data_IF_696649273966
#
_entry.id   IF_696649273966
#
_cell.length_a   1.000
_cell.length_b   1.000
_cell.length_c   1.000
_cell.angle_alpha   90.00
_cell.angle_beta   90.00
_cell.angle_gamma   90.00
#
_symmetry.space_group_name_H-M   'P 1'
#
loop_
_entity.id
_entity.type
_entity.pdbx_description
1 polymer ?
#
# COMPACT_ATOMS: atom_id res chain seq x y z
N UNK A 1 2.88 -6.55 -5.92
CA UNK A 1 3.77 -6.28 -5.14
C UNK A 1 4.07 -4.86 -4.42
N UNK A 2 3.29 -4.15 -4.95
CA UNK A 2 3.32 -2.29 -4.68
C UNK A 2 2.05 -2.11 -3.81
N UNK A 3 2.04 -2.32 -2.64
CA UNK A 3 0.49 -2.01 -2.15
C UNK A 3 0.48 -0.37 -1.96
N UNK A 4 -0.74 -0.03 -1.57
CA UNK A 4 -1.25 1.27 -1.54
C UNK A 4 -2.37 1.17 -0.31
N UNK A 5 -2.81 0.01 -0.57
CA UNK A 5 -4.38 -0.04 0.43
C UNK A 5 -3.88 -1.08 0.63
N UNK A 6 -4.15 -1.68 1.88
CA UNK A 6 -3.89 -3.53 2.30
C UNK A 6 -6.28 -3.77 2.24
N UNK A 7 -6.47 -2.62 2.19
CA UNK A 7 -8.00 -2.85 2.96
C UNK A 7 -9.45 -3.15 1.76
N UNK A 8 -8.54 -3.31 0.30
CA UNK A 8 -9.20 -2.98 -1.13
C UNK A 8 -8.50 -4.60 -1.96
N UNK A 9 -9.47 -4.86 -2.70
CA UNK A 9 -8.79 -5.63 -4.29
C UNK A 9 -8.05 -4.52 -5.09
N UNK A 10 -7.19 -5.05 -6.17
CA UNK A 10 -7.19 -4.29 -7.01
C UNK A 10 -8.33 -4.04 -7.96
N UNK A 11 -8.68 -3.16 -8.48
CA UNK A 11 -10.17 -3.09 -9.25
C UNK A 11 -9.90 -4.19 -10.80
N UNK A 12 -9.07 -4.34 -11.11
CA UNK A 12 -8.85 -5.25 -12.44
C UNK A 12 -8.74 -6.82 -11.72
N UNK A 13 -8.70 -7.23 -10.72
CA UNK A 13 -8.58 -8.43 -10.11
C UNK A 13 -10.58 -9.22 -10.02
N UNK A 14 -10.92 -8.16 -10.16
CA UNK A 14 -12.17 -8.46 -9.90
C UNK A 14 -12.93 -7.83 -8.93
N UNK A 15 -14.04 -8.18 -7.95
CA UNK A 15 -14.61 -7.92 -7.01
C UNK A 15 -14.51 -8.74 -5.93
N UNK A 16 -15.33 -8.46 -4.74
CA UNK A 16 -15.04 -8.85 -3.26
C UNK A 16 -15.79 -10.54 -3.41
N UNK A 17 -17.22 -10.59 -4.20
CA UNK A 17 -17.67 -11.82 -4.14
C UNK A 17 -17.53 -12.73 -5.03
N UNK A 18 -16.72 -12.04 -5.98
CA UNK A 18 -16.29 -12.77 -7.24
C UNK A 18 -14.65 -13.67 -6.19
N UNK A 19 -13.74 -12.73 -5.98
CA UNK A 19 -12.74 -13.59 -4.62
C UNK A 19 -13.65 -14.24 -4.11
N UNK A 20 -14.46 -13.93 -3.19
CA UNK A 20 -15.24 -15.46 -2.29
C UNK A 20 -15.28 -16.58 -3.24
N UNK A 21 -16.37 -16.50 -4.04
CA UNK A 21 -16.81 -17.51 -5.04
C UNK A 21 -15.75 -18.22 -5.52
N UNK A 22 -14.24 -17.62 -5.87
CA UNK A 22 -12.95 -18.50 -6.15
C UNK A 22 -12.13 -19.48 -5.04
N UNK A 23 -12.32 -18.45 -3.59
CA UNK A 23 -11.66 -19.16 -2.64
C UNK A 23 -12.70 -20.46 -2.21
N UNK A 24 -14.08 -20.46 -2.18
CA UNK A 24 -15.35 -21.41 -2.06
C UNK A 24 -14.62 -22.63 -2.65
N UNK A 25 -15.28 -21.94 -3.68
CA UNK A 25 -14.71 -23.20 -4.99
C UNK A 25 -13.86 -24.06 -4.89
N UNK A 26 -12.13 -23.35 -4.63
CA UNK A 26 -10.87 -23.81 -4.41
C UNK A 26 -11.41 -25.19 -3.01
N UNK A 27 -11.47 -24.60 -1.93
CA UNK A 27 -11.63 -25.46 -0.51
C UNK A 27 -12.91 -26.51 -0.91
N UNK A 28 -13.89 -26.13 -1.43
CA UNK A 28 -14.87 -27.33 -2.44
C UNK A 28 -13.71 -28.64 -2.66
N UNK A 29 -13.08 -28.20 -3.54
CA UNK A 29 -12.08 -29.11 -4.45
C UNK A 29 -10.97 -29.54 -3.52
N UNK A 30 -11.13 -29.31 -2.22
CA UNK A 30 -9.73 -29.63 -1.39
C UNK A 30 -8.58 -28.84 -1.49
N UNK A 31 -8.37 -27.52 -2.49
CA UNK A 31 -7.39 -26.96 -2.85
C UNK A 31 -7.41 -25.53 -1.96
N UNK A 32 -6.40 -25.08 -1.61
CA UNK A 32 -5.58 -24.23 -0.49
C UNK A 32 -5.52 -22.94 -1.26
N UNK A 33 -5.82 -22.06 -0.24
CA UNK A 33 -5.28 -20.39 -1.30
C UNK A 33 -4.31 -20.00 -0.43
N UNK A 34 -3.02 -19.69 -0.79
CA UNK A 34 -2.43 -19.16 -0.31
C UNK A 34 -2.29 -17.75 -0.75
N UNK A 35 -2.18 -16.63 0.13
CA UNK A 35 -2.20 -15.13 -0.60
C UNK A 35 -0.52 -14.50 -0.45
N UNK A 36 -0.48 -13.96 -1.60
CA UNK A 36 0.83 -13.36 -1.84
C UNK A 36 0.99 -11.76 -0.75
N UNK A 37 1.49 -11.40 -0.01
CA UNK A 37 1.15 -10.55 0.93
C UNK A 37 2.77 -9.44 0.96
N UNK A 38 2.80 -8.07 1.15
CA UNK A 38 4.11 -7.12 1.32
C UNK A 38 3.51 -6.28 2.61
N UNK A 39 4.54 -6.38 3.41
CA UNK A 39 4.53 -5.56 4.67
C UNK A 39 5.63 -4.61 4.76
N UNK A 40 6.77 -4.93 4.27
CA UNK A 40 7.85 -4.31 4.49
C UNK A 40 7.59 -2.97 3.47
N UNK A 41 7.29 -2.91 2.21
CA UNK A 41 7.28 -1.44 1.72
C UNK A 41 6.28 -1.26 1.36
N UNK A 42 5.47 -0.15 0.85
CA UNK A 42 4.31 0.20 0.08
C UNK A 42 4.79 0.47 -1.86
N UNK A 43 3.68 0.95 -2.46
CA UNK A 43 4.12 1.11 -3.79
C UNK A 43 4.00 2.91 -3.93
N UNK A 44 4.84 3.65 -5.18
CA UNK A 44 5.00 4.87 -5.43
C UNK A 44 3.51 4.98 -5.96
N UNK A 45 2.79 5.79 -5.67
CA UNK A 45 0.87 5.97 -6.33
C UNK A 45 1.36 6.38 -7.81
N UNK A 46 0.64 6.03 -9.05
CA UNK A 46 0.49 6.84 -10.28
C UNK A 46 0.38 8.48 -10.04
N UNK A 47 0.54 9.37 -10.87
CA UNK A 47 0.32 10.78 -11.02
C UNK A 47 -1.18 10.73 -10.98
N UNK A 48 -1.90 9.91 -11.45
CA UNK A 48 -3.63 10.05 -11.29
C UNK A 48 -3.94 9.72 -9.69
N UNK A 49 -3.46 9.27 -8.90
CA UNK A 49 -3.45 8.88 -7.47
C UNK A 49 -3.20 10.28 -7.01
N UNK A 50 -1.76 11.23 -7.22
CA UNK A 50 -0.86 12.15 -6.82
C UNK A 50 -2.72 13.68 -6.75
N UNK A 51 -2.99 13.20 -8.44
CA UNK A 51 -4.24 14.21 -8.66
C UNK A 51 -5.92 14.10 -8.03
N UNK A 52 -5.81 12.82 -7.90
CA UNK A 52 -7.17 12.09 -7.44
C UNK A 52 -7.33 12.81 -6.03
N UNK A 53 -6.40 11.89 -5.58
CA UNK A 53 -6.08 11.99 -3.89
C UNK A 53 -5.69 13.23 -2.93
N UNK A 54 -4.70 14.42 -3.66
CA UNK A 54 -4.47 15.48 -3.30
C UNK A 54 -3.25 15.23 -2.58
N UNK A 55 -2.11 14.75 -3.13
CA UNK A 55 -0.71 14.57 -2.38
C UNK A 55 -0.02 15.13 -3.26
N UNK A 56 1.33 14.98 -2.94
CA UNK A 56 2.67 15.41 -3.99
C UNK A 56 2.87 16.95 -4.38
N UNK A 57 3.53 16.78 -4.90
CA UNK A 57 3.69 18.17 -6.03
C UNK A 57 4.21 17.43 -7.51
N UNK A 58 3.98 18.15 -8.77
CA UNK A 58 4.30 18.26 -9.90
C UNK A 58 6.00 18.66 -10.43
N UNK A 59 6.38 18.80 -10.88
CA UNK A 59 7.28 19.41 -11.40
C UNK A 59 7.28 20.22 -12.46
N UNK A 60 7.62 21.66 -11.97
CA UNK A 60 7.00 22.73 -12.67
C UNK A 60 5.91 23.41 -12.20
N UNK A 61 5.58 22.58 -11.38
CA UNK A 61 4.46 23.51 -10.65
C UNK A 61 2.85 23.06 -11.25
N UNK A 62 3.21 22.31 -12.18
CA UNK A 62 2.39 21.80 -13.50
C UNK A 62 1.49 20.66 -13.32
N UNK A 63 0.24 20.60 -13.02
CA UNK A 63 -0.62 19.15 -12.55
C UNK A 63 -0.80 18.88 -14.55
N UNK A 64 -0.22 17.57 -14.61
CA UNK A 64 -0.19 17.39 -16.11
C UNK A 64 -1.96 16.80 -16.65
N UNK A 65 -2.77 16.99 -15.70
CA UNK A 65 -4.48 16.78 -16.01
C UNK A 65 -4.28 15.30 -16.32
N UNK A 66 -5.12 14.82 -17.16
CA UNK A 66 -5.56 13.60 -17.50
C UNK A 66 -4.44 13.13 -18.64
N UNK A 67 -3.50 13.81 -19.28
CA UNK A 67 -2.65 13.82 -20.69
C UNK A 67 -1.22 13.50 -20.28
N UNK A 68 -1.14 12.64 -18.65
CA UNK A 68 0.31 12.41 -18.60
C UNK A 68 0.30 10.97 -18.97
N UNK A 69 -0.18 10.29 -19.82
CA UNK A 69 0.45 8.61 -20.36
C UNK A 69 0.25 9.19 -22.05
N UNK A 70 0.44 10.28 -22.13
CA UNK A 70 0.95 10.91 -23.69
C UNK A 70 2.35 10.67 -23.70
N UNK A 71 3.22 9.95 -24.89
CA UNK A 71 4.00 10.08 -25.35
C UNK A 71 4.66 11.16 -25.65
N UNK A 72 6.01 11.40 -25.26
CA UNK A 72 6.99 12.48 -25.05
C UNK A 72 6.99 12.63 -26.60
N UNK A 73 6.76 13.81 -27.51
CA UNK A 73 6.75 13.69 -28.93
C UNK A 73 8.15 13.89 -29.54
N UNK A 74 9.36 14.12 -28.69
CA UNK A 74 10.59 14.42 -28.87
C UNK A 74 11.19 12.81 -29.03
N UNK A 75 11.01 12.10 -28.04
CA UNK A 75 11.74 10.73 -28.04
C UNK A 75 10.95 9.19 -28.10
N UNK A 76 9.40 9.97 -28.69
CA UNK A 76 8.23 8.36 -28.92
C UNK A 76 8.13 7.98 -27.57
N UNK A 77 8.69 8.19 -26.36
CA UNK A 77 8.61 7.37 -24.99
C UNK A 77 7.52 7.28 -24.34
N UNK A 78 7.01 6.82 -23.57
CA UNK A 78 5.98 7.27 -22.67
C UNK A 78 6.94 8.11 -21.66
N UNK A 79 5.93 8.95 -20.97
CA UNK A 79 6.37 9.94 -19.95
C UNK A 79 5.90 9.18 -18.46
N UNK A 80 7.15 8.96 -17.45
CA UNK A 80 6.86 8.26 -17.23
C UNK A 80 6.84 9.33 -15.90
N UNK A 81 6.26 8.19 -14.32
CA UNK A 81 5.98 9.33 -13.21
C UNK A 81 7.27 9.92 -12.39
N UNK A 82 8.47 9.64 -12.59
CA UNK A 82 9.86 10.44 -12.51
C UNK A 82 9.86 11.57 -13.73
N UNK A 83 9.62 11.44 -14.64
CA UNK A 83 9.11 12.79 -15.33
C UNK A 83 8.23 13.57 -14.82
N UNK A 84 7.13 13.66 -14.41
CA UNK A 84 6.17 14.63 -14.01
C UNK A 84 6.08 14.76 -12.65
N UNK A 85 6.54 13.60 -11.60
CA UNK A 85 6.43 14.24 -10.05
C UNK A 85 7.77 14.46 -9.65
N UNK A 86 7.43 15.29 -8.24
CA UNK A 86 8.58 16.24 -8.08
C UNK A 86 8.73 15.16 -6.59
N UNK A 87 9.80 14.35 -6.83
CA UNK A 87 9.82 13.17 -5.66
C UNK A 87 10.66 13.97 -4.92
N UNK A 88 11.30 15.30 -4.89
CA UNK A 88 12.05 15.72 -3.65
C UNK A 88 11.36 17.31 -2.92
N UNK A 89 9.68 17.06 -3.12
CA UNK A 89 8.96 18.17 -2.75
C UNK A 89 9.06 17.82 -1.27
N UNK A 90 8.74 18.10 -0.44
CA UNK A 90 8.19 17.90 1.39
C UNK A 90 6.43 17.38 1.08
N UNK A 91 5.95 18.07 -0.19
CA UNK A 91 4.38 17.16 -0.03
C UNK A 91 4.31 15.60 -0.19
N UNK A 92 5.55 15.44 -1.13
CA UNK A 92 5.61 14.15 -1.47
C UNK A 92 6.24 13.26 -0.45
N UNK A 93 7.25 13.82 0.23
CA UNK A 93 8.33 13.26 1.22
C UNK A 93 7.11 12.99 2.55
N UNK A 94 6.17 13.98 2.61
CA UNK A 94 4.81 13.22 3.70
C UNK A 94 3.59 12.71 3.44
N UNK A 95 3.60 12.47 2.54
CA UNK A 95 2.58 11.18 1.96
C UNK A 95 2.01 10.47 2.75
N UNK A 96 3.33 9.17 3.05
CA UNK A 96 3.18 8.69 3.72
C UNK A 96 3.10 8.62 5.01
N UNK A 97 4.10 9.93 5.30
CA UNK A 97 4.11 10.59 6.83
C UNK A 97 5.43 9.78 7.60
N UNK A 98 5.07 9.76 8.97
CA UNK A 98 5.73 8.95 9.76
C UNK A 98 5.46 7.20 9.46
N UNK A 99 5.20 6.68 8.24
CA UNK A 99 4.57 5.33 7.93
C UNK A 99 5.98 4.40 7.28
N UNK A 100 6.85 5.65 6.66
CA UNK A 100 7.75 5.36 5.85
C UNK A 100 9.09 5.80 5.76
N UNK A 101 10.57 5.17 5.79
CA UNK A 101 11.53 5.76 5.80
C UNK A 101 11.61 7.22 4.70
N UNK A 102 12.31 8.03 5.13
CA UNK A 102 12.12 9.29 4.04
C UNK A 102 13.79 9.73 4.26
N UNK A 103 14.81 10.44 3.67
CA UNK A 103 15.41 10.96 3.58
C UNK A 103 15.59 12.34 2.46
N UNK A 104 16.00 13.26 2.92
CA UNK A 104 16.04 14.67 2.35
C UNK A 104 14.71 14.69 1.34
N UNK A 105 13.68 14.22 1.31
CA UNK A 105 12.69 13.82 0.94
C UNK A 105 12.65 13.28 -0.35
N UNK A 106 13.45 12.09 -0.18
CA UNK A 106 13.13 10.76 -0.60
C UNK A 106 13.39 9.83 -0.29
N UNK A 107 12.30 9.33 -0.55
CA UNK A 107 12.49 7.75 -0.03
C UNK A 107 13.23 7.13 -0.54
N UNK A 108 14.20 5.76 0.62
CA UNK A 108 14.77 5.32 0.67
C UNK A 108 15.99 5.64 1.41
N UNK A 109 17.05 4.60 1.86
CA UNK A 109 17.45 4.92 2.94
C UNK A 109 19.32 5.12 2.47
N UNK A 110 19.41 6.02 1.28
CA UNK A 110 20.97 6.18 0.91
C UNK A 110 22.01 5.97 1.78
N UNK A 111 21.58 6.73 3.52
CA UNK A 111 22.71 6.51 4.12
C UNK A 111 23.14 4.81 5.15
N UNK A 112 21.98 4.42 5.05
CA UNK A 112 21.82 2.87 5.61
C UNK A 112 21.90 1.63 4.73
N UNK A 113 22.77 2.08 3.39
CA UNK A 113 23.41 1.16 2.27
C UNK A 113 24.64 0.33 3.07
N UNK A 114 24.13 -0.76 4.27
CA UNK A 114 25.34 -1.11 4.50
C UNK A 114 25.00 -2.65 5.15
N UNK A 115 24.08 -3.50 4.12
CA UNK A 115 23.70 -4.86 4.32
C UNK A 115 22.88 -4.73 5.69
N UNK A 116 22.09 -3.84 6.33
CA UNK A 116 21.67 -4.44 7.68
C UNK A 116 20.15 -4.69 6.84
N UNK A 117 19.30 -5.96 7.55
CA UNK A 117 18.02 -6.43 7.16
C UNK A 117 17.14 -5.15 7.38
N UNK A 118 17.49 -4.45 8.22
CA UNK A 118 16.34 -2.63 8.39
C UNK A 118 16.67 -1.65 7.22
N UNK A 119 17.56 -2.27 5.91
CA UNK A 119 17.70 -0.97 5.26
C UNK A 119 16.75 -1.18 3.84
N UNK A 120 16.54 0.25 3.78
CA UNK A 120 15.40 0.21 2.30
C UNK A 120 16.10 -0.79 1.33
N UNK A 121 15.11 -1.41 0.57
CA UNK A 121 15.06 -1.77 -0.59
C UNK A 121 14.99 -1.40 -2.04
N UNK A 122 16.29 -0.99 -2.32
CA UNK A 122 16.24 -0.33 -3.30
C UNK A 122 15.51 0.90 -4.53
N UNK A 123 15.29 1.97 -2.90
CA UNK A 123 14.40 2.82 -3.47
C UNK A 123 12.81 2.83 -3.63
N UNK A 124 12.41 2.00 -2.83
CA UNK A 124 10.92 1.79 -2.45
C UNK A 124 10.92 2.18 -1.15
N UNK A 125 9.08 2.17 -0.91
CA UNK A 125 9.19 3.23 0.09
C UNK A 125 8.89 2.51 1.60
N UNK A 126 10.42 2.15 1.79
CA UNK A 126 10.15 0.94 3.12
C UNK A 126 9.25 1.24 4.56
N UNK A 127 8.46 0.65 4.71
CA UNK A 127 7.41 1.13 5.73
C UNK A 127 8.53 0.60 7.40
N UNK A 128 7.99 1.93 7.75
CA UNK A 128 8.89 1.52 9.72
C UNK A 128 8.55 0.26 10.07
N UNK A 129 8.41 -0.68 9.90
CA UNK A 129 7.46 -1.78 10.64
C UNK A 129 7.90 -2.17 12.20
N UNK A 130 9.30 -2.03 12.24
CA UNK A 130 10.09 -1.78 13.78
C UNK A 130 9.44 -1.05 14.98
N UNK A 131 8.67 0.08 14.24
CA UNK A 131 7.98 1.55 15.03
C UNK A 131 7.05 0.70 16.04
N UNK A 132 7.36 1.26 17.11
CA UNK A 132 5.94 1.00 18.20
C UNK A 132 5.22 2.36 18.73
N UNK A 133 5.99 3.49 18.32
CA UNK A 133 4.51 4.26 18.72
C UNK A 133 3.73 4.51 17.95
N UNK A 134 2.13 4.91 17.70
CA UNK A 134 1.17 5.21 17.56
C UNK A 134 1.32 6.31 16.22
N UNK A 135 0.64 5.82 15.09
CA UNK A 135 0.75 7.04 13.85
C UNK A 135 -0.11 7.30 13.36
N UNK A 136 -0.69 8.28 12.94
CA UNK A 136 -2.20 8.38 12.18
C UNK A 136 -2.04 8.13 10.71
N UNK A 137 -3.33 7.37 10.08
CA UNK A 137 -3.03 6.91 8.79
C UNK A 137 -2.70 8.17 8.01
N UNK A 138 -2.00 7.66 6.64
CA UNK A 138 -1.89 8.63 5.43
C UNK A 138 -3.02 9.79 5.26
N UNK A 139 -2.80 10.56 5.20
CA UNK A 139 -3.66 11.54 4.69
C UNK A 139 -4.04 11.36 3.04
N UNK A 140 -3.54 10.99 2.22
CA UNK A 140 -3.72 10.22 1.26
C UNK A 140 -5.00 9.05 1.26
N UNK A 141 -4.48 8.52 2.07
CA UNK A 141 -5.72 7.13 2.19
C UNK A 141 -6.53 7.62 2.64
N UNK A 142 -6.59 8.46 3.69
CA UNK A 142 -7.93 8.73 4.22
C UNK A 142 -8.86 9.58 3.67
N UNK A 143 -8.27 10.88 2.40
CA UNK A 143 -8.52 11.33 1.25
C UNK A 143 -9.45 9.79 0.53
N UNK A 144 -8.64 8.78 -0.19
CA UNK A 144 -9.15 7.63 -0.73
C UNK A 144 -10.28 7.40 -0.75
N UNK A 145 -9.68 6.90 0.87
CA UNK A 145 -11.66 6.66 1.31
C UNK A 145 -12.78 7.42 1.42
N UNK A 146 -12.13 8.34 1.69
CA UNK A 146 -13.87 9.68 2.14
C UNK A 146 -14.20 9.71 0.65
N UNK A 147 -13.07 9.39 -0.56
CA UNK A 147 -14.30 9.36 -2.15
C UNK A 147 -14.87 8.37 -2.15
N UNK A 148 -13.89 6.99 -2.20
CA UNK A 148 -14.84 5.95 -2.81
C UNK A 148 -15.93 6.00 -1.95
N UNK A 149 -16.46 6.30 -0.29
CA UNK A 149 -17.59 6.25 -0.13
C UNK A 149 -18.33 7.81 0.12
N UNK A 150 -17.80 8.31 -0.75
CA UNK A 150 -19.38 9.32 -1.05
C UNK A 150 -19.47 8.78 -2.53
N UNK A 151 -19.03 8.65 -2.86
CA UNK A 151 -19.43 8.21 -4.32
C UNK A 151 -20.07 7.00 -4.86
N UNK A 152 -20.15 5.67 -4.16
CA UNK A 152 -20.51 4.72 -4.13
C UNK A 152 -21.04 3.37 -3.07
N UNK A 153 -20.76 4.49 -1.85
CA UNK A 153 -21.09 3.95 -0.28
C UNK A 153 -19.83 2.84 -0.59
N UNK A 154 -19.52 1.21 -0.12
CA UNK A 154 -18.24 0.55 -0.42
C UNK A 154 -18.23 0.14 -1.30
N UNK A 155 -17.50 0.01 -2.34
CA UNK A 155 -17.40 -0.49 -3.88
C UNK A 155 -16.94 -1.76 -4.13
N UNK A 156 -17.85 -2.75 -4.67
CA UNK A 156 -17.36 -4.02 -4.73
C UNK A 156 -15.79 -4.87 -4.87
N UNK A 157 -14.91 -3.63 -4.52
CA UNK A 157 -13.61 -4.08 -4.39
C UNK A 157 -12.86 -4.36 -3.06
N UNK A 158 -13.99 -3.63 -2.53
CA UNK A 158 -13.30 -2.75 -0.43
C UNK A 158 -13.80 -4.53 -0.05
N UNK A 159 -12.74 -5.07 0.75
CA UNK A 159 -12.87 -6.09 1.75
C UNK A 159 -13.37 -4.98 3.23
N UNK A 160 -14.88 -5.31 3.46
CA UNK A 160 -15.61 -4.99 4.38
C UNK A 160 -14.86 -5.19 5.40
N UNK A 161 -14.89 -6.29 6.21
CA UNK A 161 -13.70 -6.21 7.42
C UNK A 161 -12.48 -5.85 7.66
N UNK A 162 -11.92 -5.75 6.34
CA UNK A 162 -10.63 -4.85 6.46
C UNK A 162 -11.36 -3.64 6.83
N UNK A 163 -12.29 -2.83 6.20
CA UNK A 163 -12.57 -1.50 5.92
C UNK A 163 -13.10 -1.03 7.47
N UNK A 164 -13.37 -1.96 7.96
CA UNK A 164 -13.53 -1.69 9.58
C UNK A 164 -12.61 -1.09 10.38
N UNK A 165 -11.85 -1.30 9.71
CA UNK A 165 -10.05 -0.44 10.30
C UNK A 165 -9.61 0.72 9.85
N UNK A 166 -10.53 1.13 9.06
CA UNK A 166 -10.03 2.32 8.44
C UNK A 166 -10.17 3.97 9.66
N UNK A 167 -9.48 3.83 10.74
CA UNK A 167 -9.42 4.21 11.76
C UNK A 167 -8.02 4.64 12.28
N UNK A 168 -8.06 5.63 13.17
CA UNK A 168 -6.32 6.56 13.34
C UNK A 168 -6.06 5.61 14.82
N UNK A 169 -6.82 4.82 15.18
CA UNK A 169 -6.82 4.32 16.10
C UNK A 169 -5.59 3.13 16.84
N UNK A 170 -5.10 2.15 15.72
CA UNK A 170 -4.37 0.86 16.39
C UNK A 170 -3.20 1.10 16.32
N UNK A 171 -2.43 1.91 16.09
CA UNK A 171 -1.51 1.88 17.00
C UNK A 171 -0.45 2.45 15.73
N UNK A 172 0.94 1.43 15.60
CA UNK A 172 2.17 1.90 14.75
C UNK A 172 1.96 1.56 13.20
N UNK A 173 2.56 1.56 12.37
CA UNK A 173 2.40 1.14 10.99
C UNK A 173 2.36 -0.41 10.85
N UNK A 174 2.75 -1.15 11.52
CA UNK A 174 2.67 -2.62 11.18
C UNK A 174 1.58 -3.27 12.00
N UNK A 175 1.25 -2.71 12.86
CA UNK A 175 -0.45 -2.73 13.72
C UNK A 175 -1.48 -2.75 12.70
N UNK A 176 -1.70 -1.46 11.84
CA UNK A 176 -2.55 -1.43 10.57
C UNK A 176 -2.71 -2.48 10.14
N UNK A 177 -1.29 -2.69 9.26
CA UNK A 177 -1.12 -4.17 8.22
C UNK A 177 -1.37 -5.54 9.38
N UNK A 178 -1.19 -5.45 10.08
CA UNK A 178 -1.67 -6.82 10.78
C UNK A 178 -3.13 -6.92 10.51
N UNK A 179 -3.80 -6.01 11.58
CA UNK A 179 -5.29 -5.94 11.19
C UNK A 179 -6.07 -5.30 10.39
N UNK A 180 -5.67 -5.31 9.00
CA UNK A 180 -5.68 -5.26 7.66
C UNK A 180 -5.62 -6.98 6.88
N UNK A 181 -4.46 -7.20 7.17
CA UNK A 181 -3.98 -8.54 6.52
C UNK A 181 -4.98 -9.94 7.39
N UNK A 182 -4.99 -9.81 8.69
CA UNK A 182 -5.87 -10.53 8.99
C UNK A 182 -7.20 -10.72 9.24
N UNK A 183 -7.84 -9.85 8.60
CA UNK A 183 -9.38 -9.85 7.97
C UNK A 183 -9.41 -9.79 6.87
N UNK A 184 -8.51 -9.69 5.84
CA UNK A 184 -8.70 -11.18 4.66
C UNK A 184 -8.67 -12.43 5.07
N UNK A 185 -8.01 -12.91 6.28
CA UNK A 185 -8.70 -14.41 6.81
C UNK A 185 -9.48 -14.60 6.92
N UNK A 186 -10.10 -13.66 8.14
CA UNK A 186 -11.51 -13.28 8.59
C UNK A 186 -12.90 -13.52 7.61
N UNK A 187 -12.41 -12.97 6.28
CA UNK A 187 -13.40 -12.77 5.32
C UNK A 187 -13.83 -13.96 4.79
N UNK A 188 -12.39 -14.36 3.99
CA UNK A 188 -12.35 -15.10 2.82
C UNK A 188 -11.85 -16.93 3.25
N UNK A 189 -11.71 -17.18 4.57
CA UNK A 189 -10.83 -17.83 5.14
C UNK A 189 -9.25 -18.51 4.07
N UNK A 190 -8.74 -17.74 4.18
CA UNK A 190 -7.25 -17.62 2.92
C UNK A 190 -6.53 -18.53 3.66
N UNK A 191 -6.03 -20.00 3.69
CA UNK A 191 -5.38 -20.70 4.29
C UNK A 191 -3.55 -20.25 4.67
N UNK A 192 -3.06 -19.55 4.34
CA UNK A 192 -1.91 -18.96 4.51
C UNK A 192 -1.58 -17.87 4.33
N UNK A 193 0.01 -17.16 4.18
CA UNK A 193 0.44 -16.30 3.31
C UNK A 193 1.64 -16.48 2.70
N UNK A 194 2.10 -16.19 1.54
CA UNK A 194 3.43 -15.81 1.21
C UNK A 194 3.95 -14.73 1.73
N UNK A 195 4.99 -14.76 2.27
CA UNK A 195 5.21 -13.17 2.91
C UNK A 195 6.40 -12.58 2.27
N UNK A 196 6.13 -11.71 1.04
CA UNK A 196 7.35 -11.05 0.28
C UNK A 196 7.85 -10.72 1.12
N UNK A 197 9.58 -10.02 1.09
CA UNK A 197 10.72 -9.32 1.76
C UNK A 197 10.56 -9.63 3.43
N UNK A 198 10.04 -10.86 3.58
CA UNK A 198 10.01 -10.92 5.14
C UNK A 198 11.22 -10.80 5.55
N UNK A 199 12.44 -10.76 5.12
CA UNK A 199 13.65 -10.68 5.89
C UNK A 199 13.87 -9.37 6.30
N UNK A 200 12.99 -8.37 5.98
CA UNK A 200 13.05 -7.12 6.06
C UNK A 200 12.00 -6.57 6.74
N UNK A 201 11.61 -6.84 7.42
CA UNK A 201 10.78 -7.03 8.43
C UNK A 201 10.79 -7.57 9.74
N UNK A 202 10.58 -7.17 11.08
CA UNK A 202 10.94 -7.93 12.35
C UNK A 202 9.76 -9.30 12.30
N UNK A 203 10.65 -10.40 12.91
CA UNK A 203 10.21 -11.51 13.12
C UNK A 203 9.14 -11.62 13.92
N UNK A 204 8.92 -10.78 15.23
CA UNK A 204 8.01 -10.41 15.88
C UNK A 204 6.75 -10.45 15.32
N UNK A 205 7.16 -9.40 14.57
CA UNK A 205 5.44 -8.59 13.39
C UNK A 205 4.60 -9.75 12.78
N UNK A 206 5.93 -10.39 11.92
CA UNK A 206 5.26 -11.77 11.54
C UNK A 206 4.55 -13.11 12.41
N UNK A 207 5.70 -12.77 13.91
CA UNK A 207 4.69 -13.44 14.86
C UNK A 207 3.34 -13.18 15.16
N UNK A 208 2.91 -11.80 15.39
CA UNK A 208 1.65 -11.01 15.65
C UNK A 208 0.84 -10.98 14.53
N UNK A 209 1.03 -10.91 13.15
CA UNK A 209 0.29 -11.56 12.07
C UNK A 209 -0.03 -12.74 12.34
N UNK A 210 0.74 -13.40 12.64
CA UNK A 210 0.13 -14.95 12.34
C UNK A 210 -1.05 -15.14 13.72
N UNK A 211 -0.49 -14.46 14.55
CA UNK A 211 -1.83 -14.47 16.20
C UNK A 211 -2.63 -13.97 15.74
N UNK A 212 -2.98 -12.89 15.01
CA UNK A 212 -4.33 -12.37 14.77
C UNK A 212 -5.21 -13.04 13.44
N UNK A 213 -4.23 -13.81 12.82
CA UNK A 213 -4.92 -14.86 11.66
C UNK A 213 -5.57 -16.48 12.55
N UNK A 214 -5.10 -16.19 14.05
CA UNK A 214 -5.97 -17.77 14.57
C UNK A 214 -7.06 -17.25 15.34
#
# INVERSE_FOLDING_TARGET
YYPLDWTCMDKNMGTVEEFRTFVDTAHQKGIRIIMDVVMNHTGYNAVEDMVEYGFGDFKNGKNPGHGWLEKNPATGTWNYNHEITDYTSEKWANWWGPWVRAFDGKFGCEKERGGNYWSCLAGLPDIVTERTKPVEIPVFLKNKWKKETAETGFGPWIVPTAAQYRDDNLGAPADYIIMWLSAWVREFGIDGFRCDTAKHVDVERWGQLKTACL
#
